data_IF_099162045335
#
_entry.id   IF_099162045335
#
_cell.length_a   1.000
_cell.length_b   1.000
_cell.length_c   1.000
_cell.angle_alpha   90.00
_cell.angle_beta   90.00
_cell.angle_gamma   90.00
#
_symmetry.space_group_name_H-M   'P 1'
#
loop_
_entity.id
_entity.type
_entity.pdbx_description
1 polymer ?
#
# COMPACT_ATOMS: atom_id res chain seq x y z
N UNK A 1 -4.27 33.98 11.79
CA UNK A 1 -3.58 34.35 13.21
C UNK A 1 -4.34 32.59 14.29
N UNK A 2 -5.28 32.68 13.78
CA UNK A 2 -6.08 31.33 14.52
C UNK A 2 -6.10 30.03 14.00
N UNK A 3 -5.80 29.89 12.59
CA UNK A 3 -5.40 29.00 11.52
C UNK A 3 -4.71 27.52 11.79
N UNK A 4 -4.45 27.39 13.06
CA UNK A 4 -3.61 26.62 13.18
C UNK A 4 -3.72 25.56 14.25
N UNK A 5 -4.72 25.87 15.06
CA UNK A 5 -4.90 25.31 16.18
C UNK A 5 -6.08 24.27 16.04
N UNK A 6 -6.89 24.54 14.74
CA UNK A 6 -8.28 23.37 15.00
C UNK A 6 -8.07 22.32 14.18
N UNK A 7 -7.16 22.62 12.79
CA UNK A 7 -6.34 21.30 12.87
C UNK A 7 -5.39 20.23 14.03
N UNK A 8 -5.20 20.89 15.19
CA UNK A 8 -4.47 19.80 16.30
C UNK A 8 -5.28 18.82 17.00
N UNK A 9 -6.77 19.63 17.16
CA UNK A 9 -7.74 19.05 17.79
C UNK A 9 -8.49 18.28 17.37
N UNK A 10 -8.87 18.09 16.05
CA UNK A 10 -9.26 16.98 15.50
C UNK A 10 -8.58 15.54 14.80
N UNK A 11 -7.16 15.66 15.14
CA UNK A 11 -6.65 14.26 15.01
C UNK A 11 -5.98 13.92 16.38
N UNK A 12 -5.92 12.88 16.66
CA UNK A 12 -5.74 12.05 17.48
C UNK A 12 -4.26 12.14 18.09
N UNK A 13 -3.24 12.37 18.84
CA UNK A 13 -2.23 12.53 19.36
C UNK A 13 -1.26 11.64 18.58
N UNK A 14 -0.29 11.79 17.99
CA UNK A 14 0.22 10.91 16.32
C UNK A 14 0.88 10.21 16.90
N UNK A 15 1.50 9.73 18.14
CA UNK A 15 2.58 8.69 18.82
C UNK A 15 2.45 7.49 18.75
N UNK A 16 0.93 6.97 18.63
CA UNK A 16 0.96 5.78 18.37
C UNK A 16 0.13 5.15 16.67
N UNK A 17 0.12 6.29 16.12
CA UNK A 17 -0.68 6.90 14.65
C UNK A 17 0.71 6.19 13.90
N UNK A 18 0.15 5.52 12.78
CA UNK A 18 1.29 5.31 11.40
C UNK A 18 0.16 5.94 10.56
N UNK A 19 1.28 6.32 9.29
CA UNK A 19 0.85 7.04 7.67
C UNK A 19 0.86 5.63 7.50
N UNK A 20 -0.59 5.17 6.73
CA UNK A 20 -0.66 4.50 5.54
C UNK A 20 -0.81 5.17 4.33
N UNK A 21 0.19 4.43 3.42
CA UNK A 21 0.09 4.99 2.13
C UNK A 21 -0.32 3.58 1.18
N UNK A 22 -1.19 3.60 0.74
CA UNK A 22 -2.01 2.55 -0.33
C UNK A 22 -1.64 3.03 -1.48
N UNK A 23 -1.09 2.09 -2.27
CA UNK A 23 -0.89 2.27 -3.80
C UNK A 23 -1.67 1.34 -4.51
N UNK A 24 -2.30 2.11 -5.65
CA UNK A 24 -3.71 1.38 -6.56
C UNK A 24 -2.74 1.19 -8.31
N UNK A 25 -2.47 -0.28 -8.19
CA UNK A 25 -2.31 -0.06 -9.76
C UNK A 25 -2.92 -1.27 -10.93
N UNK A 26 -2.75 -0.69 -12.12
CA UNK A 26 -3.52 -2.56 -13.12
C UNK A 26 -2.03 -3.46 -13.60
N UNK A 27 -2.26 -4.21 -13.11
CA UNK A 27 -1.62 -5.19 -13.92
C UNK A 27 -1.20 -5.36 -15.58
N UNK A 28 -0.19 -5.87 -15.96
CA UNK A 28 0.10 -5.92 -17.68
C UNK A 28 -0.87 -6.77 -17.79
N UNK A 29 -1.75 -6.45 -19.09
CA UNK A 29 -3.13 -7.36 -19.53
C UNK A 29 -2.21 -8.30 -20.46
N UNK A 30 -0.90 -9.04 -20.74
CA UNK A 30 -0.37 -9.53 -21.32
C UNK A 30 -0.09 -11.17 -20.39
N UNK A 31 0.11 -11.05 -19.14
CA UNK A 31 0.19 -11.59 -18.01
C UNK A 31 -1.15 -12.31 -17.31
N UNK A 32 -1.23 -13.77 -17.27
CA UNK A 32 -2.14 -14.30 -16.18
C UNK A 32 -2.34 -13.08 -14.61
N UNK A 33 -3.63 -13.34 -14.36
CA UNK A 33 -3.80 -13.39 -12.88
C UNK A 33 -3.06 -13.82 -12.03
N UNK A 34 -2.84 -15.21 -12.45
CA UNK A 34 -1.92 -15.75 -11.31
C UNK A 34 -0.43 -15.87 -11.14
N UNK A 35 -0.11 -15.88 -12.64
CA UNK A 35 1.01 -15.24 -12.86
C UNK A 35 1.67 -13.42 -12.56
N UNK A 36 0.42 -13.09 -12.46
CA UNK A 36 0.88 -11.81 -11.78
C UNK A 36 0.78 -11.49 -10.47
N UNK A 37 -0.21 -12.37 -9.44
CA UNK A 37 -0.41 -12.64 -8.07
C UNK A 37 1.00 -13.50 -7.30
N UNK A 38 1.54 -14.56 -8.06
CA UNK A 38 3.06 -15.00 -7.25
C UNK A 38 3.94 -14.14 -8.03
N UNK A 39 4.03 -13.60 -9.06
CA UNK A 39 5.38 -12.54 -8.81
C UNK A 39 5.25 -11.49 -8.04
N UNK A 40 4.24 -10.93 -7.68
CA UNK A 40 4.02 -9.80 -6.68
C UNK A 40 4.41 -10.27 -5.57
N UNK A 41 3.48 -11.33 -5.23
CA UNK A 41 3.67 -11.67 -4.02
C UNK A 41 5.62 -12.66 -3.62
N UNK A 42 5.68 -13.32 -4.62
CA UNK A 42 6.66 -14.12 -3.82
C UNK A 42 8.27 -13.22 -4.39
N UNK A 43 8.14 -12.76 -5.73
CA UNK A 43 9.05 -12.17 -6.24
C UNK A 43 9.70 -10.46 -5.60
N UNK A 44 8.31 -9.36 -5.77
CA UNK A 44 8.49 -8.29 -5.75
C UNK A 44 8.35 -7.67 -4.60
N UNK A 45 8.03 -8.68 -3.71
CA UNK A 45 7.27 -8.41 -2.18
C UNK A 45 8.43 -8.55 -1.17
N UNK A 46 9.22 -9.87 -1.80
CA UNK A 46 10.65 -9.79 -1.29
C UNK A 46 11.64 -9.19 -1.48
N UNK A 47 11.96 -8.68 -2.89
CA UNK A 47 12.37 -7.72 -2.84
C UNK A 47 12.54 -6.64 -1.74
N UNK A 48 10.61 -5.77 -1.62
CA UNK A 48 10.60 -5.07 -0.95
C UNK A 48 11.22 -5.11 0.32
N UNK A 49 11.17 -6.40 0.87
CA UNK A 49 11.17 -6.54 2.62
C UNK A 49 12.34 -6.55 2.51
N UNK A 50 13.54 -7.14 2.30
CA UNK A 50 14.57 -7.10 2.01
C UNK A 50 15.41 -6.02 1.63
N UNK A 51 15.21 -5.44 1.30
CA UNK A 51 15.34 -3.89 0.80
C UNK A 51 15.88 -3.16 2.30
N UNK A 52 17.36 -2.49 2.05
CA UNK A 52 17.87 -2.15 3.29
C UNK A 52 17.16 -0.35 3.52
N UNK A 53 16.71 -0.24 2.49
CA UNK A 53 15.74 1.40 2.37
C UNK A 53 14.32 0.58 3.66
N UNK A 54 13.86 -0.24 3.49
CA UNK A 54 12.51 -0.82 4.19
C UNK A 54 12.70 -0.76 5.67
N UNK A 55 14.24 -1.46 5.88
CA UNK A 55 14.60 -1.31 6.75
C UNK A 55 15.12 -0.46 7.85
N UNK A 56 15.83 0.58 6.82
CA UNK A 56 16.35 2.00 7.24
C UNK A 56 15.53 3.14 7.78
N UNK A 57 14.20 3.20 7.10
CA UNK A 57 13.02 3.86 7.56
C UNK A 57 11.86 3.65 8.18
N UNK A 58 12.14 2.28 8.75
CA UNK A 58 11.22 1.44 9.85
C UNK A 58 10.03 1.32 9.43
N UNK A 59 9.69 0.84 8.29
CA UNK A 59 8.71 0.92 7.82
C UNK A 59 7.81 -0.59 8.52
N UNK A 60 6.60 0.04 9.42
CA UNK A 60 5.53 -0.92 10.02
C UNK A 60 5.23 -1.93 9.33
N UNK A 61 5.06 -2.28 8.31
CA UNK A 61 4.42 -3.36 7.88
C UNK A 61 4.47 -2.53 6.57
N UNK A 62 3.85 -3.99 5.71
CA UNK A 62 3.77 -3.91 3.75
C UNK A 62 2.80 -4.79 4.04
N UNK A 63 1.40 -4.61 3.22
CA UNK A 63 0.94 -5.50 3.30
C UNK A 63 0.28 -5.55 1.35
N UNK A 64 0.10 -6.52 0.69
CA UNK A 64 -0.57 -6.98 -0.47
C UNK A 64 -2.07 -6.98 0.08
N UNK A 65 -2.98 -6.33 -0.85
CA UNK A 65 -4.68 -6.74 -0.75
C UNK A 65 -5.04 -7.30 -2.32
N UNK A 66 -5.38 -8.21 -1.85
CA UNK A 66 -5.93 -9.50 -3.58
C UNK A 66 -7.15 -9.25 -3.14
N UNK A 67 -7.73 -8.34 -4.26
CA UNK A 67 -9.36 -8.00 -4.27
C UNK A 67 -9.80 -9.12 -5.79
N UNK A 68 -10.80 -9.93 -5.17
CA UNK A 68 -10.72 -11.35 -5.84
C UNK A 68 -12.62 -10.77 -6.30
N UNK A 69 -12.70 -10.75 -7.49
CA UNK A 69 -14.22 -11.10 -7.66
C UNK A 69 -15.30 -12.35 -6.80
N UNK A 70 -14.85 -13.11 -6.88
CA UNK A 70 -15.47 -14.54 -6.01
C UNK A 70 -15.48 -13.97 -4.39
N UNK A 71 -14.57 -13.19 -3.88
CA UNK A 71 -15.30 -12.10 -2.19
C UNK A 71 -16.15 -11.42 -2.39
N UNK A 72 -16.10 -10.83 -3.77
CA UNK A 72 -17.13 -10.03 -3.91
C UNK A 72 -18.39 -10.40 -4.13
N UNK A 73 -18.27 -11.35 -4.92
CA UNK A 73 -19.71 -11.76 -5.30
C UNK A 73 -20.38 -12.90 -4.33
N UNK A 74 -19.64 -13.17 -3.27
CA UNK A 74 -20.02 -13.55 -1.76
C UNK A 74 -20.29 -12.34 -1.08
N UNK A 75 -19.68 -11.07 -0.88
CA UNK A 75 -19.75 -10.43 0.11
C UNK A 75 -21.45 -10.17 -0.27
N UNK A 76 -21.72 -9.31 -1.54
CA UNK A 76 -22.88 -9.26 -2.10
C UNK A 76 -23.79 -10.03 -2.28
N UNK A 77 -23.67 -11.17 -2.31
CA UNK A 77 -24.59 -12.20 -1.70
C UNK A 77 -24.81 -12.44 -0.54
N UNK A 78 -24.46 -11.98 0.35
CA UNK A 78 -24.55 -11.85 2.17
C UNK A 78 -25.14 -10.61 2.12
N UNK A 79 -25.57 -9.88 1.24
CA UNK A 79 -26.43 -8.52 1.23
C UNK A 79 -25.06 -7.27 1.65
N UNK A 80 -24.18 -7.47 1.54
CA UNK A 80 -22.98 -5.78 1.02
C UNK A 80 -23.18 -4.99 -0.31
N UNK A 81 -23.08 -3.69 0.07
CA UNK A 81 -22.75 -3.17 -1.13
C UNK A 81 -21.46 -3.28 -1.59
N UNK A 82 -21.50 -3.87 -2.26
CA UNK A 82 -19.79 -3.61 -2.98
C UNK A 82 -19.34 -2.52 -3.91
N UNK A 83 -18.08 -1.98 -3.67
CA UNK A 83 -17.92 -1.11 -4.49
C UNK A 83 -17.24 -1.90 -5.82
N UNK A 84 -17.30 -1.65 -6.75
CA UNK A 84 -16.84 -1.72 -8.02
C UNK A 84 -15.08 -1.44 -7.93
N UNK A 85 -14.56 -1.88 -7.69
CA UNK A 85 -12.55 -2.07 -7.62
C UNK A 85 -12.10 -2.09 -9.07
N UNK A 86 -11.70 -0.74 -9.33
CA UNK A 86 -11.02 -0.67 -11.05
C UNK A 86 -9.29 -0.98 -11.34
N UNK A 87 -8.99 -1.55 -9.90
CA UNK A 87 -7.83 -1.60 -9.94
C UNK A 87 -7.46 -3.55 -9.70
N UNK A 88 -5.97 -3.67 -10.56
CA UNK A 88 -5.58 -4.94 -10.19
C UNK A 88 -5.58 -5.65 -8.14
N UNK A 89 -4.38 -4.56 -8.05
CA UNK A 89 -3.47 -4.42 -6.87
C UNK A 89 -3.56 -3.35 -6.11
N UNK A 90 -3.63 -3.58 -4.77
CA UNK A 90 -3.32 -2.56 -4.02
C UNK A 90 -2.02 -3.17 -3.03
N UNK A 91 -1.22 -2.22 -2.45
CA UNK A 91 -0.18 -2.36 -1.65
C UNK A 91 -0.58 -1.51 -0.68
N UNK A 92 0.34 -1.54 0.43
CA UNK A 92 -0.37 -0.82 2.00
C UNK A 92 1.10 -0.52 2.35
N UNK A 93 1.62 0.41 2.64
CA UNK A 93 2.75 0.44 3.23
C UNK A 93 2.62 1.23 4.63
N UNK A 94 3.23 1.48 5.87
CA UNK A 94 3.06 1.79 7.05
C UNK A 94 4.06 2.40 7.74
N UNK A 95 4.60 3.80 7.80
CA UNK A 95 5.41 4.69 8.62
C UNK A 95 5.25 5.53 9.00
N UNK A 96 6.24 5.89 10.18
CA UNK A 96 5.85 6.62 10.99
C UNK A 96 5.64 7.97 11.18
N UNK A 97 6.43 8.41 10.31
CA UNK A 97 6.41 9.80 9.58
C UNK A 97 6.51 10.05 8.22
N UNK A 98 6.13 11.16 7.79
CA UNK A 98 5.86 11.68 6.30
C UNK A 98 7.07 11.65 6.08
N UNK A 99 8.34 12.08 6.67
CA UNK A 99 9.67 11.78 6.15
C UNK A 99 10.35 10.75 6.14
N UNK A 100 9.91 9.91 7.09
CA UNK A 100 10.52 7.82 6.70
C UNK A 100 9.95 7.96 4.98
N UNK A 101 8.82 8.32 4.83
CA UNK A 101 8.18 7.73 3.57
C UNK A 101 8.91 8.79 2.57
N UNK A 102 8.90 10.01 2.56
CA UNK A 102 10.16 10.44 1.64
C UNK A 102 11.49 9.81 1.68
N UNK A 103 12.04 9.47 2.48
CA UNK A 103 13.19 8.78 2.61
C UNK A 103 13.26 7.39 1.80
N UNK A 104 12.31 6.82 1.99
CA UNK A 104 11.58 5.53 1.55
C UNK A 104 11.66 5.84 -0.19
N UNK A 105 10.65 6.59 -0.79
CA UNK A 105 10.18 6.91 -1.92
C UNK A 105 11.34 7.27 -2.89
N UNK A 106 12.33 8.62 -2.25
CA UNK A 106 13.50 8.68 -3.00
C UNK A 106 14.55 8.14 -2.87
N UNK A 107 14.53 7.30 -2.69
CA UNK A 107 15.77 6.22 -2.74
C UNK A 107 16.45 5.82 -3.87
N UNK A 108 17.66 5.10 -3.55
CA UNK A 108 18.51 4.73 -5.00
C UNK A 108 17.47 3.21 -5.19
N UNK A 109 17.48 3.15 -3.77
CA UNK A 109 17.10 1.10 -4.16
C UNK A 109 15.65 1.23 -4.40
N UNK A 110 14.91 2.26 -4.41
CA UNK A 110 13.38 2.77 -5.25
C UNK A 110 13.61 3.00 -6.63
N UNK A 111 14.04 3.71 -7.26
CA UNK A 111 14.69 4.25 -8.04
C UNK A 111 15.28 3.44 -8.89
N UNK A 112 15.81 2.35 -8.58
CA UNK A 112 17.06 1.62 -9.71
C UNK A 112 16.33 0.03 -9.86
N UNK A 113 15.44 -0.37 -8.75
CA UNK A 113 15.65 -1.96 -8.10
C UNK A 113 13.98 -2.09 -7.96
N UNK A 114 13.55 -1.21 -6.92
CA UNK A 114 12.05 -1.79 -5.75
C UNK A 114 10.58 -1.08 -7.31
N UNK A 115 11.29 0.16 -7.81
CA UNK A 115 10.35 0.92 -9.09
C UNK A 115 10.47 -0.22 -10.07
N UNK A 116 11.53 -0.45 -11.18
CA UNK A 116 11.80 -1.40 -11.95
C UNK A 116 10.95 -2.37 -11.51
N UNK A 117 10.88 -3.20 -10.89
CA UNK A 117 10.86 -4.02 -10.39
C UNK A 117 9.25 -4.73 -10.64
N UNK A 118 8.13 -3.35 -10.00
CA UNK A 118 7.37 -3.44 -9.66
C UNK A 118 6.64 -2.83 -11.09
N UNK A 119 7.30 -2.29 -11.88
CA UNK A 119 7.36 -1.80 -13.06
C UNK A 119 6.84 -2.54 -14.06
N UNK A 120 7.33 -3.63 -14.13
CA UNK A 120 7.58 -4.99 -14.61
C UNK A 120 6.44 -5.72 -14.72
N UNK A 121 5.51 -5.77 -13.75
CA UNK A 121 4.10 -6.20 -13.81
C UNK A 121 2.91 -5.49 -14.20
N UNK A 122 3.32 -4.38 -14.24
CA UNK A 122 2.22 -3.19 -14.32
C UNK A 122 1.89 -3.05 -15.67
N UNK A 123 0.40 -2.50 -15.81
CA UNK A 123 0.33 -2.29 -17.31
C UNK A 123 0.98 -1.06 -18.03
N UNK A 124 1.14 -0.42 -19.36
CA UNK A 124 1.61 0.02 -20.39
C UNK A 124 2.01 1.37 -19.64
N UNK A 125 0.41 1.88 -19.09
CA UNK A 125 0.94 3.65 -18.38
C UNK A 125 1.38 3.47 -17.71
N UNK A 126 1.63 2.40 -16.81
CA UNK A 126 2.50 2.89 -15.37
C UNK A 126 2.00 3.72 -14.11
N UNK A 127 0.61 3.65 -14.45
CA UNK A 127 -0.10 4.30 -13.27
C UNK A 127 -0.26 3.78 -12.58
N UNK A 128 0.10 4.92 -10.93
CA UNK A 128 -0.08 4.58 -9.65
C UNK A 128 -0.80 5.41 -8.64
N UNK A 129 -1.88 4.84 -8.44
CA UNK A 129 -2.85 6.02 -7.47
C UNK A 129 -2.55 5.23 -6.54
N UNK A 130 -2.61 6.54 -5.14
CA UNK A 130 -2.87 6.63 -4.20
C UNK A 130 -3.69 6.86 -2.81
N UNK A 131 -3.88 6.27 -1.78
CA UNK A 131 -5.15 7.16 -0.53
C UNK A 131 -3.74 7.04 0.36
N UNK A 132 -3.53 8.06 0.95
CA UNK A 132 -3.25 8.34 2.40
C UNK A 132 -3.92 8.87 3.17
N UNK A 133 -3.61 7.67 4.49
CA UNK A 133 -4.69 8.04 5.22
C UNK A 133 -3.70 7.54 7.13
N UNK A 134 -4.30 8.83 8.09
CA UNK A 134 -3.79 8.39 9.29
C UNK A 134 -4.39 6.33 9.93
N UNK A 135 -3.71 5.54 10.00
CA UNK A 135 -4.10 4.66 11.11
C UNK A 135 -4.34 4.40 12.12
N UNK A 136 -5.61 4.67 12.99
CA UNK A 136 -5.65 4.30 14.24
C UNK A 136 -5.96 3.35 14.95
N UNK A 137 -5.72 2.16 15.08
CA UNK A 137 -6.04 1.11 15.83
C UNK A 137 -6.61 0.75 17.18
N UNK A 138 -7.46 1.19 16.98
CA UNK A 138 -8.80 1.10 18.20
C UNK A 138 -8.45 -0.22 19.01
N UNK A 139 -8.81 -1.52 18.37
CA UNK A 139 -8.41 -2.87 18.95
C UNK A 139 -7.01 -3.73 17.55
N UNK A 140 -6.26 -4.03 18.26
CA UNK A 140 -5.55 -5.14 17.92
C UNK A 140 -4.75 -6.14 18.34
N UNK A 141 -5.11 -7.17 17.79
CA UNK A 141 -4.98 -8.52 18.80
C UNK A 141 -3.35 -9.10 17.97
N UNK A 142 -3.30 -8.90 16.80
CA UNK A 142 -1.94 -9.35 16.09
C UNK A 142 -1.63 -8.07 15.57
N UNK A 143 -0.16 -7.88 14.88
CA UNK A 143 0.34 -7.18 14.22
C UNK A 143 0.11 -7.36 12.89
N UNK A 144 -0.36 -6.28 11.85
CA UNK A 144 -0.29 -6.55 10.46
C UNK A 144 0.55 -7.27 9.77
#
# INVERSE_FOLDING_TARGET
MAASSQKDILLPQPSSLLIRVSCFFRKDPSISQEEFNTYWRDTHGSLVVASKIYRDTRIQGYTQVHNTRELSKEAAEMGLSVLDFEWDACSEMYFHSWEDYRRFAASDEMRDVLGPDGAHIMGADKTVRAIVSLVDPVHREQPL
#
